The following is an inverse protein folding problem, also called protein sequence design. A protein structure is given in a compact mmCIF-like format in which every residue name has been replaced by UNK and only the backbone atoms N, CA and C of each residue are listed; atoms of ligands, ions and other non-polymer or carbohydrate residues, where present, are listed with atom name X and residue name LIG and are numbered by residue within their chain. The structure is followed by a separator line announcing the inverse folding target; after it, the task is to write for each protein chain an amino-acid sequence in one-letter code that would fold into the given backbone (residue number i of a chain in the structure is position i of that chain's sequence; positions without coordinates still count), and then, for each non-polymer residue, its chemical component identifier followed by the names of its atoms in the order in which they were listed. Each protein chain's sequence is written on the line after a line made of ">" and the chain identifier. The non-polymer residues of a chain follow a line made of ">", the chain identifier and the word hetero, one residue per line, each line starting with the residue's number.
data_IF_335804462331
#
_entry.id   IF_335804462331
#
_cell.length_a   1.000
_cell.length_b   1.000
_cell.length_c   1.000
_cell.angle_alpha   90.00
_cell.angle_beta   90.00
_cell.angle_gamma   90.00
#
_symmetry.space_group_name_H-M   'P 1'
#
loop_
_entity.id
_entity.type
_entity.pdbx_description
1 polymer ?
#
# COMPACT_ATOMS: atom_id res chain seq x y z
N UNK A 1 15.55 0.42 8.98
CA UNK A 1 16.22 -0.14 9.72
C UNK A 1 15.39 -0.40 10.22
N UNK A 2 15.22 -1.89 10.60
CA UNK A 2 14.62 -3.19 11.12
C UNK A 2 14.07 -4.29 10.55
N UNK A 3 14.60 -4.71 9.88
CA UNK A 3 14.50 -5.79 8.85
C UNK A 3 15.65 -6.02 7.91
N UNK A 4 16.88 -6.21 8.58
CA UNK A 4 17.86 -6.72 8.06
C UNK A 4 18.96 -8.46 8.78
N UNK A 5 18.08 -8.70 9.95
CA UNK A 5 18.47 -9.89 10.49
C UNK A 5 18.25 -10.97 10.36
N UNK A 6 17.27 -11.70 8.87
CA UNK A 6 16.68 -12.54 8.69
C UNK A 6 16.45 -13.26 7.58
N UNK A 7 17.29 -13.13 6.54
CA UNK A 7 17.24 -13.05 5.33
C UNK A 7 18.36 -13.29 4.56
N UNK A 8 18.83 -13.31 3.43
CA UNK A 8 20.22 -13.13 2.77
C UNK A 8 20.11 -12.12 1.97
N UNK A 9 21.66 -11.56 1.63
CA UNK A 9 21.90 -10.52 1.16
C UNK A 9 21.33 -9.97 -0.53
N UNK A 10 21.39 -10.98 -0.65
CA UNK A 10 20.65 -11.10 -2.80
C UNK A 10 19.27 -10.51 -2.99
N UNK A 11 18.35 -10.06 -2.09
CA UNK A 11 16.77 -10.22 -2.27
C UNK A 11 16.86 -8.89 -2.24
N UNK A 12 17.46 -7.77 -1.13
CA UNK A 12 17.23 -6.55 -0.88
C UNK A 12 17.01 -5.71 -2.10
N UNK A 13 18.01 -6.04 -2.83
CA UNK A 13 17.96 -5.02 -4.18
C UNK A 13 17.16 -5.21 -5.04
N UNK A 14 16.78 -7.10 -5.50
CA UNK A 14 15.27 -7.69 -5.85
C UNK A 14 13.90 -6.94 -5.65
N UNK A 15 13.93 -7.03 -4.09
CA UNK A 15 12.45 -6.66 -3.34
C UNK A 15 12.50 -5.12 -3.53
N UNK A 16 12.92 -3.97 -3.81
CA UNK A 16 13.20 -2.35 -3.72
C UNK A 16 12.94 -2.40 -5.47
N UNK A 17 13.49 -3.07 -6.10
CA UNK A 17 13.12 -3.09 -7.47
C UNK A 17 11.82 -3.20 -7.82
N UNK A 18 11.55 -4.29 -7.23
CA UNK A 18 10.21 -5.38 -7.32
C UNK A 18 9.08 -4.49 -6.78
N UNK A 19 8.81 -3.69 -5.34
CA UNK A 19 8.23 -2.87 -4.87
C UNK A 19 8.10 -1.47 -5.58
N UNK A 20 9.05 -1.01 -5.89
CA UNK A 20 8.77 0.20 -6.84
C UNK A 20 8.25 0.07 -8.70
N UNK A 21 8.23 -1.11 -9.25
CA UNK A 21 7.75 -1.71 -10.27
C UNK A 21 6.48 -1.72 -10.10
N UNK A 22 6.30 -2.85 -8.75
CA UNK A 22 4.50 -2.60 -8.05
C UNK A 22 3.95 -1.50 -7.92
N UNK A 23 4.16 -0.44 -7.39
CA UNK A 23 3.99 0.42 -7.26
C UNK A 23 3.60 1.72 -8.06
N UNK A 24 5.20 1.84 -9.11
CA UNK A 24 5.04 3.02 -9.98
C UNK A 24 4.84 2.61 -11.43
N UNK A 25 5.06 0.96 -11.25
CA UNK A 25 4.72 0.49 -12.89
C UNK A 25 3.26 -0.39 -13.04
N UNK A 26 3.00 -1.20 -12.66
CA UNK A 26 1.89 -1.98 -12.70
C UNK A 26 0.56 -1.00 -11.48
N UNK A 27 0.56 -0.91 -11.10
CA UNK A 27 -0.37 0.46 -9.76
C UNK A 27 -0.60 1.00 -11.21
N UNK A 28 0.43 2.07 -11.85
CA UNK A 28 0.07 2.94 -12.47
C UNK A 28 -1.17 2.89 -13.53
N UNK A 29 -0.32 1.44 -14.46
CA UNK A 29 -0.95 1.01 -15.38
C UNK A 29 -2.38 0.24 -15.52
N UNK A 30 -2.60 -0.78 -14.01
CA UNK A 30 -4.13 -0.78 -13.96
C UNK A 30 -4.52 0.32 -13.19
N UNK A 31 -4.08 1.31 -12.52
CA UNK A 31 -4.72 2.74 -12.00
C UNK A 31 -4.91 3.30 -13.11
N UNK A 32 -4.69 3.70 -14.29
CA UNK A 32 -5.13 4.16 -15.60
C UNK A 32 -6.23 3.58 -16.14
N UNK A 33 -6.35 2.44 -16.34
CA UNK A 33 -7.46 1.71 -16.81
C UNK A 33 -8.63 1.39 -15.76
N UNK A 34 -8.50 1.37 -15.02
CA UNK A 34 -9.61 1.20 -13.82
C UNK A 34 -9.96 2.56 -13.53
N UNK A 35 -9.11 3.89 -13.38
CA UNK A 35 -9.71 5.40 -13.47
C UNK A 35 -10.11 5.96 -14.33
N UNK A 36 -9.68 5.46 -15.79
CA UNK A 36 -10.31 5.76 -17.08
C UNK A 36 -11.50 4.93 -17.53
N UNK A 37 -11.77 4.05 -17.10
CA UNK A 37 -13.09 3.14 -16.94
C UNK A 37 -14.10 3.56 -16.10
N UNK A 38 -13.90 4.14 -15.00
CA UNK A 38 -14.61 4.81 -14.24
C UNK A 38 -15.31 6.83 -14.63
N UNK A 39 -14.02 7.13 -14.89
CA UNK A 39 -14.39 8.55 -15.38
C UNK A 39 -15.38 8.81 -16.38
N UNK A 40 -15.47 7.60 -17.29
CA UNK A 40 -15.67 7.60 -18.76
C UNK A 40 -17.16 7.01 -18.37
N UNK A 41 -17.67 5.80 -17.40
CA UNK A 41 -18.88 5.32 -17.07
C UNK A 41 -19.61 6.48 -16.32
N UNK A 42 -18.81 7.61 -15.56
CA UNK A 42 -19.28 8.80 -14.89
C UNK A 42 -19.66 9.98 -15.59
N UNK A 43 -19.14 9.52 -17.12
CA UNK A 43 -19.67 10.90 -17.67
C UNK A 43 -20.80 10.79 -18.46
N UNK A 44 -21.67 11.24 -18.13
CA UNK A 44 -23.31 11.57 -18.64
C UNK A 44 -23.17 12.88 -19.65
N UNK A 45 -23.71 12.54 -20.87
CA UNK A 45 -23.65 13.79 -21.45
C UNK A 45 -22.40 14.53 -21.89
N UNK A 46 -21.54 14.12 -22.01
CA UNK A 46 -19.91 15.03 -22.11
C UNK A 46 -19.91 15.55 -20.88
N UNK A 47 -20.52 15.86 -19.88
CA UNK A 47 -20.32 16.38 -18.18
C UNK A 47 -19.73 15.30 -17.81
N UNK A 48 -18.69 15.07 -17.47
CA UNK A 48 -17.85 14.37 -16.50
C UNK A 48 -18.06 15.26 -14.42
N UNK A 49 -18.78 14.12 -13.85
CA UNK A 49 -19.35 14.32 -12.61
C UNK A 49 -18.02 13.68 -11.93
N UNK A 50 -17.51 14.57 -11.60
CA UNK A 50 -15.55 14.57 -11.19
C UNK A 50 -16.48 14.35 -9.79
N UNK A 51 -17.31 14.89 -9.01
CA UNK A 51 -17.99 15.00 -7.50
C UNK A 51 -18.02 13.07 -7.28
N UNK A 52 -19.03 12.45 -7.99
CA UNK A 52 -18.94 11.31 -7.71
C UNK A 52 -17.49 10.41 -8.29
N UNK A 53 -16.50 10.57 -9.24
CA UNK A 53 -15.12 9.86 -9.48
C UNK A 53 -14.73 10.14 -8.13
N UNK A 54 -14.63 11.24 -7.33
CA UNK A 54 -13.63 12.01 -6.36
C UNK A 54 -14.62 10.69 -5.06
N UNK A 55 -15.55 10.90 -4.92
CA UNK A 55 -16.43 10.01 -3.90
C UNK A 55 -16.57 7.73 -4.05
N UNK A 56 -15.96 7.97 -5.63
CA UNK A 56 -15.60 6.32 -5.24
C UNK A 56 -14.30 6.29 -4.96
N UNK A 57 -12.95 7.42 -5.12
CA UNK A 57 -12.04 7.20 -4.99
C UNK A 57 -11.61 7.39 -3.50
N UNK A 58 -12.26 7.97 -2.82
CA UNK A 58 -12.91 8.16 -1.12
C UNK A 58 -13.48 6.67 -0.51
N UNK A 59 -14.42 6.41 -1.05
CA UNK A 59 -14.80 5.05 -0.81
C UNK A 59 -13.84 4.25 -1.16
N UNK A 60 -13.14 3.82 -1.97
CA UNK A 60 -11.89 3.05 -2.03
C UNK A 60 -10.94 3.03 -1.33
N UNK A 61 -10.60 4.29 -0.65
CA UNK A 61 -9.53 4.38 0.38
C UNK A 61 -9.61 3.85 1.41
N UNK A 62 -11.41 4.01 1.82
CA UNK A 62 -11.72 3.74 3.00
C UNK A 62 -11.97 2.07 3.33
N UNK A 63 -12.28 1.70 2.04
CA UNK A 63 -12.49 0.03 2.18
C UNK A 63 -10.63 -0.23 2.30
N UNK A 64 -9.79 0.09 1.62
CA UNK A 64 -8.29 -0.40 1.67
C UNK A 64 -7.79 -0.05 3.16
N UNK A 65 -8.42 0.79 3.77
CA UNK A 65 -7.92 1.51 5.20
C UNK A 65 -9.04 0.23 6.20
N UNK A 66 -9.46 0.10 5.60
CA UNK A 66 -10.06 -1.27 6.76
C UNK A 66 -9.79 -2.65 6.42
N UNK A 67 -9.26 -2.87 5.23
CA UNK A 67 -8.42 -4.45 4.12
C UNK A 67 -7.10 -3.96 5.11
N UNK A 68 -6.81 -3.44 5.33
CA UNK A 68 -5.08 -2.56 5.93
C UNK A 68 -5.30 -2.75 7.52
N UNK A 69 -6.10 -2.38 8.24
CA UNK A 69 -6.68 -2.75 9.85
C UNK A 69 -6.91 -4.25 9.70
N UNK A 70 -7.75 -4.59 9.32
CA UNK A 70 -7.93 -6.58 9.23
C UNK A 70 -6.66 -6.97 9.01
N UNK A 71 -5.46 -6.88 7.94
CA UNK A 71 -4.47 -7.85 7.56
C UNK A 71 -3.49 -7.11 8.22
N UNK A 72 -3.40 -6.29 8.83
CA UNK A 72 -2.74 -5.49 9.98
C UNK A 72 -2.84 -5.96 11.23
N UNK A 73 -3.51 -6.51 11.94
CA UNK A 73 -3.93 -7.34 13.40
C UNK A 73 -3.07 -7.46 14.15
N UNK A 74 -2.50 -6.32 14.98
CA UNK A 74 -1.56 -6.16 15.87
C UNK A 74 -1.21 -7.38 16.42
N UNK A 75 0.62 -7.88 15.95
CA UNK A 75 1.24 -8.48 16.80
C UNK A 75 1.95 -8.26 17.39
N UNK A 76 1.40 -7.87 18.71
CA UNK A 76 2.40 -6.93 20.15
C UNK A 76 3.26 -8.53 20.49
N UNK A 77 4.75 -8.52 19.29
CA UNK A 77 5.61 -8.74 20.01
C UNK A 77 6.07 -8.20 21.34
N UNK A 78 5.69 -8.54 22.53
CA UNK A 78 6.08 -8.20 23.88
C UNK A 78 7.47 -8.36 23.77
N UNK A 79 8.40 -7.67 23.13
CA UNK A 79 9.90 -7.65 23.64
C UNK A 79 10.27 -8.22 24.99
N UNK A 80 10.47 -9.26 25.64
CA UNK A 80 10.98 -9.31 27.15
C UNK A 80 12.03 -8.41 27.11
N UNK A 81 11.89 -7.48 28.09
CA UNK A 81 12.90 -6.29 28.89
C UNK A 81 14.02 -7.11 29.03
N UNK A 82 14.83 -7.94 28.39
CA UNK A 82 16.63 -8.70 28.36
C UNK A 82 17.42 -7.49 28.97
N UNK A 83 17.64 -7.37 29.97
CA UNK A 83 18.67 -6.86 30.85
C UNK A 83 20.26 -5.98 30.25
N UNK A 84 20.07 -4.37 30.61
CA UNK A 84 21.20 -4.16 29.78
C UNK A 84 22.33 -4.61 30.83
N UNK A 85 23.35 -5.03 30.25
CA UNK A 85 24.79 -5.29 31.25
C UNK A 85 25.44 -4.15 31.06
N UNK A 86 25.74 -3.18 31.78
CA UNK A 86 26.32 -2.26 31.70
C UNK A 86 27.64 -2.65 31.98
N UNK A 87 28.41 -2.54 30.82
CA UNK A 87 30.46 -2.41 30.72
C UNK A 87 30.76 -1.56 30.76
N UNK A 88 31.51 -1.46 31.72
CA UNK A 88 32.37 0.19 32.25
C UNK A 88 34.12 -0.43 31.80
#
# INVERSE_FOLDING_TARGET
>A
MFVEKEVSPAIRASAQGMFLMMTNGFGCILGGIVSGRVVEMYTQNGITDWQTVWLIFAGYSVVLAFAFMAMFKYKHVRVPTGTQTVSH
#
